data_IF_856575923193
#
_entry.id   IF_856575923193
#
_cell.length_a   1.000
_cell.length_b   1.000
_cell.length_c   1.000
_cell.angle_alpha   90.00
_cell.angle_beta   90.00
_cell.angle_gamma   90.00
#
_symmetry.space_group_name_H-M   'P 1'
#
loop_
_entity.id
_entity.type
_entity.pdbx_description
1 polymer ?
#
# COMPACT_ATOMS: atom_id res chain seq x y z
N UNK A 1 -12.78 12.33 -32.46
CA UNK A 1 -13.15 10.96 -31.47
C UNK A 1 -11.30 10.94 -30.83
N UNK A 2 -11.55 12.02 -29.72
CA UNK A 2 -10.21 12.08 -28.59
C UNK A 2 -10.92 13.35 -27.68
N UNK A 3 -12.15 13.38 -27.73
CA UNK A 3 -12.74 14.07 -26.77
C UNK A 3 -13.54 13.69 -25.79
N UNK A 4 -13.22 14.14 -24.43
CA UNK A 4 -13.77 13.67 -23.05
C UNK A 4 -15.59 12.76 -23.28
N UNK A 5 -15.81 13.59 -23.73
CA UNK A 5 -17.50 13.25 -24.31
C UNK A 5 -17.57 11.80 -24.93
N UNK A 6 -16.36 11.07 -25.77
CA UNK A 6 -16.31 9.84 -26.38
C UNK A 6 -14.97 9.25 -25.18
N UNK A 7 -14.78 9.62 -24.21
CA UNK A 7 -13.73 8.66 -23.79
C UNK A 7 -14.87 7.36 -23.40
N UNK A 8 -13.95 5.78 -23.33
CA UNK A 8 -14.23 4.55 -22.53
C UNK A 8 -14.31 4.62 -21.40
N UNK A 9 -14.08 5.55 -20.65
CA UNK A 9 -14.27 5.69 -19.36
C UNK A 9 -14.89 6.85 -18.87
N UNK A 10 -16.39 6.92 -17.88
CA UNK A 10 -17.42 7.67 -17.91
C UNK A 10 -16.44 8.89 -16.99
N UNK A 11 -16.36 10.39 -17.54
CA UNK A 11 -15.67 11.03 -16.69
C UNK A 11 -16.17 11.42 -15.31
N UNK A 12 -17.71 10.93 -15.38
CA UNK A 12 -18.41 11.27 -13.95
C UNK A 12 -17.48 10.65 -12.66
N UNK A 13 -17.04 9.58 -13.46
CA UNK A 13 -16.40 8.65 -11.85
C UNK A 13 -15.01 8.73 -11.97
N UNK A 14 -14.17 9.93 -12.60
CA UNK A 14 -13.16 10.13 -11.83
C UNK A 14 -13.04 11.22 -10.45
N UNK A 15 -14.20 10.88 -9.71
CA UNK A 15 -14.51 11.65 -8.66
C UNK A 15 -14.91 10.55 -7.97
N UNK A 16 -14.84 10.55 -6.68
CA UNK A 16 -16.24 10.12 -5.14
C UNK A 16 -17.15 10.20 -5.56
N UNK A 17 -18.32 9.14 -6.23
CA UNK A 17 -19.70 9.95 -6.50
C UNK A 17 -20.11 8.52 -5.81
N UNK A 18 -20.00 7.88 -5.12
CA UNK A 18 -20.48 6.52 -4.27
C UNK A 18 -21.41 7.40 -2.56
N UNK A 19 -21.93 7.03 -2.14
CA UNK A 19 -22.48 7.10 -0.78
C UNK A 19 -21.05 6.23 -0.05
N UNK A 20 -20.01 7.52 0.64
CA UNK A 20 -19.56 7.51 1.86
C UNK A 20 -19.70 7.64 3.06
N UNK A 21 -21.25 7.19 3.36
CA UNK A 21 -21.77 7.35 4.53
C UNK A 21 -22.44 5.87 5.25
N UNK A 22 -21.57 4.78 4.62
CA UNK A 22 -22.12 3.46 4.71
C UNK A 22 -21.35 2.88 6.14
N UNK A 23 -21.59 2.02 6.68
CA UNK A 23 -20.25 0.97 7.30
C UNK A 23 -19.35 0.80 6.62
N UNK A 24 -17.65 0.63 6.87
CA UNK A 24 -17.14 0.59 6.41
C UNK A 24 -16.84 -1.81 5.76
N UNK A 25 -17.66 -2.29 6.22
CA UNK A 25 -17.75 -3.31 5.55
C UNK A 25 -19.02 -3.43 4.71
N UNK A 26 -19.29 -2.26 3.69
CA UNK A 26 -20.09 -2.31 2.63
C UNK A 26 -19.02 -1.66 1.28
N UNK A 27 -17.84 -2.06 1.45
CA UNK A 27 -17.12 -1.19 0.62
C UNK A 27 -16.13 -2.41 0.13
N UNK A 28 -15.53 -2.49 -1.14
CA UNK A 28 -14.16 -3.02 -1.39
C UNK A 28 -13.25 -2.34 -0.88
N UNK A 29 -12.32 -2.73 -0.31
CA UNK A 29 -11.09 -2.16 0.29
C UNK A 29 -9.99 -2.43 -0.74
N UNK A 30 -9.07 -1.61 -1.69
CA UNK A 30 -7.58 -2.14 -2.04
C UNK A 30 -7.03 -2.10 -0.87
N UNK A 31 -5.95 -3.61 -1.49
CA UNK A 31 -5.51 -4.07 -0.30
C UNK A 31 -4.32 -5.05 -0.48
N UNK A 32 -3.62 -4.84 -0.07
CA UNK A 32 -2.24 -5.08 -0.10
C UNK A 32 -1.34 -5.94 0.29
N UNK A 33 -0.74 -7.32 0.14
CA UNK A 33 -0.29 -8.57 1.02
C UNK A 33 0.97 -8.37 0.69
N UNK A 34 1.91 -8.70 2.05
CA UNK A 34 3.32 -8.86 2.40
C UNK A 34 3.35 -7.08 1.93
N UNK A 35 3.11 -6.03 1.76
CA UNK A 35 3.76 -5.02 1.36
C UNK A 35 4.88 -4.81 0.71
N UNK A 36 5.91 -4.62 1.82
CA UNK A 36 7.10 -4.33 2.11
C UNK A 36 7.73 -5.70 0.67
N UNK A 37 7.70 -6.73 0.00
CA UNK A 37 8.25 -7.49 -0.58
C UNK A 37 8.31 -6.73 -2.14
N UNK A 38 9.42 -6.82 -3.43
CA UNK A 38 9.47 -6.48 -4.23
C UNK A 38 8.80 -7.80 -5.18
N UNK A 39 8.98 -8.92 -4.98
CA UNK A 39 9.06 -9.87 -5.86
C UNK A 39 8.22 -11.24 -5.12
N UNK A 40 9.20 -12.39 -5.28
CA UNK A 40 9.06 -13.86 -4.66
C UNK A 40 9.18 -13.50 -2.96
N UNK A 41 8.18 -14.69 -2.12
CA UNK A 41 7.63 -14.97 -0.90
C UNK A 41 9.43 -15.26 -0.09
N UNK A 42 10.51 -15.48 -1.01
CA UNK A 42 11.69 -16.38 -0.31
C UNK A 42 13.10 -15.47 -0.50
N UNK A 43 13.14 -14.76 -1.30
CA UNK A 43 14.54 -14.41 -1.65
C UNK A 43 14.29 -13.06 -2.09
N UNK A 44 13.43 -12.66 -2.57
CA UNK A 44 12.95 -11.30 -2.69
C UNK A 44 13.31 -9.75 -2.00
N UNK A 45 14.13 -8.62 -2.43
CA UNK A 45 14.18 -7.36 -1.50
C UNK A 45 12.80 -7.00 -0.90
N UNK A 46 13.06 -6.33 0.40
CA UNK A 46 11.80 -5.69 1.18
C UNK A 46 12.59 -4.19 0.74
N UNK A 47 11.63 -3.60 0.23
CA UNK A 47 11.88 -1.74 0.31
C UNK A 47 10.72 -0.96 0.95
N UNK A 48 10.91 0.29 1.20
CA UNK A 48 10.01 1.32 1.57
C UNK A 48 9.37 1.80 0.46
N UNK A 49 9.86 1.88 -0.76
CA UNK A 49 9.38 2.43 -2.07
C UNK A 49 8.00 1.79 -2.25
N UNK A 50 7.70 0.37 -1.97
CA UNK A 50 6.76 -0.51 -2.04
C UNK A 50 5.82 -0.09 -1.01
N UNK A 51 5.55 0.27 -0.07
CA UNK A 51 4.85 0.99 0.73
C UNK A 51 4.13 2.60 -0.08
N UNK A 52 5.18 3.23 -0.32
CA UNK A 52 4.63 4.65 -0.95
C UNK A 52 3.49 4.41 -2.77
N UNK A 53 4.48 3.30 -3.17
CA UNK A 53 3.69 3.08 -4.78
C UNK A 53 2.18 2.48 -4.23
N UNK A 54 2.36 1.54 -3.71
CA UNK A 54 0.97 0.70 -3.28
C UNK A 54 -0.01 1.82 -2.97
N UNK A 55 0.06 2.81 -1.83
CA UNK A 55 -0.65 3.85 -1.18
C UNK A 55 -0.98 5.00 -2.30
N UNK A 56 0.02 4.95 -3.23
CA UNK A 56 -0.26 6.41 -4.11
C UNK A 56 -0.86 5.88 -5.55
N UNK A 57 -0.81 4.32 -5.07
CA UNK A 57 -1.69 3.41 -6.50
C UNK A 57 -3.39 3.32 -5.75
N UNK A 58 -4.16 4.04 -4.70
CA UNK A 58 -4.84 3.86 -4.17
C UNK A 58 -5.26 2.71 -3.06
N UNK A 59 -4.25 2.04 -2.64
CA UNK A 59 -4.26 1.03 -1.61
C UNK A 59 -4.99 1.72 -0.15
N UNK A 60 -5.55 0.99 0.39
CA UNK A 60 -6.09 1.18 2.03
C UNK A 60 -6.05 0.87 3.15
N UNK A 61 -5.40 -0.52 2.61
CA UNK A 61 -5.00 -1.52 4.00
C UNK A 61 -3.65 -2.34 3.13
N UNK A 62 -2.77 -2.18 4.13
CA UNK A 62 -0.94 -2.49 4.06
C UNK A 62 -0.86 -3.45 5.46
N UNK A 63 0.18 -4.29 4.55
CA UNK A 63 0.60 -5.31 5.63
C UNK A 63 2.23 -4.65 6.08
N UNK A 64 2.15 -5.15 7.32
CA UNK A 64 3.88 -5.22 7.99
C UNK A 64 3.95 -6.06 9.09
N UNK A 65 4.86 -7.31 8.07
CA UNK A 65 5.30 -8.36 9.18
C UNK A 65 6.43 -8.20 9.85
N UNK A 66 6.21 -7.70 11.55
CA UNK A 66 7.27 -7.21 12.32
C UNK A 66 7.79 -8.00 13.13
N UNK A 67 9.30 -7.94 13.39
CA UNK A 67 10.08 -8.82 13.62
C UNK A 67 11.10 -8.54 14.74
N UNK A 68 11.58 -9.15 15.78
CA UNK A 68 12.53 -8.47 16.66
C UNK A 68 14.18 -7.93 15.79
N UNK A 69 14.31 -7.40 15.78
CA UNK A 69 15.78 -6.41 15.11
C UNK A 69 16.82 -6.88 16.19
N UNK A 70 18.02 -5.95 15.41
CA UNK A 70 19.19 -6.03 16.28
C UNK A 70 19.26 -4.57 17.35
N UNK A 71 19.45 -4.51 18.48
CA UNK A 71 19.54 -3.47 19.59
C UNK A 71 18.67 -3.11 19.77
N UNK A 72 17.21 -3.52 19.78
CA UNK A 72 16.11 -3.55 20.26
C UNK A 72 15.48 -2.64 19.21
N UNK A 73 15.73 -2.73 17.96
CA UNK A 73 15.27 -2.03 17.01
C UNK A 73 14.37 -3.03 16.24
N UNK A 74 12.93 -2.71 15.44
CA UNK A 74 11.98 -3.53 15.17
C UNK A 74 12.13 -3.89 13.27
N UNK A 75 12.08 -4.61 13.62
CA UNK A 75 12.35 -4.90 11.41
C UNK A 75 11.09 -5.62 10.99
N UNK A 76 10.80 -5.42 9.50
CA UNK A 76 9.91 -5.81 8.85
C UNK A 76 10.44 -6.70 7.56
N UNK A 77 9.97 -8.29 7.58
CA UNK A 77 10.28 -8.52 6.45
C UNK A 77 9.67 -10.10 6.70
N UNK A 78 9.74 -11.13 5.63
CA UNK A 78 9.23 -12.13 5.55
C UNK A 78 9.81 -13.74 6.43
N UNK A 79 9.20 -13.85 7.34
CA UNK A 79 9.57 -14.57 8.65
C UNK A 79 10.36 -16.19 8.43
N UNK A 80 11.64 -16.62 8.69
CA UNK A 80 11.93 -18.03 8.06
C UNK A 80 12.35 -17.91 6.89
N UNK A 81 12.42 -16.89 6.15
CA UNK A 81 12.96 -16.60 4.68
C UNK A 81 14.43 -15.93 4.56
N UNK A 82 15.13 -15.79 3.11
CA UNK A 82 16.10 -15.13 2.96
C UNK A 82 15.73 -13.55 2.50
N UNK A 83 14.61 -12.89 2.01
CA UNK A 83 13.83 -11.95 2.01
C UNK A 83 14.61 -10.33 2.38
N UNK A 84 14.96 -9.58 2.18
CA UNK A 84 15.92 -8.63 2.98
C UNK A 84 14.83 -7.85 4.06
N UNK A 85 15.89 -7.28 5.19
CA UNK A 85 15.19 -6.73 5.97
C UNK A 85 14.74 -5.09 6.09
N UNK A 86 13.58 -4.06 6.00
CA UNK A 86 13.85 -3.52 6.51
C UNK A 86 13.50 -2.66 8.32
N UNK A 87 13.65 -1.48 8.22
CA UNK A 87 13.67 -0.81 9.79
C UNK A 87 12.25 -0.49 9.59
N UNK A 88 11.18 -1.33 10.60
CA UNK A 88 9.73 -0.49 10.74
C UNK A 88 9.44 0.84 11.30
N UNK A 89 10.72 1.58 11.91
CA UNK A 89 10.57 3.26 11.82
C UNK A 89 10.26 3.84 10.56
N UNK A 90 11.54 3.13 9.53
CA UNK A 90 11.22 3.83 8.25
C UNK A 90 9.74 3.34 7.16
N UNK A 91 9.54 2.51 7.63
CA UNK A 91 8.07 1.88 7.21
C UNK A 91 6.73 2.86 7.96
N UNK A 92 6.84 3.14 8.90
CA UNK A 92 5.50 4.25 9.33
C UNK A 92 6.00 5.24 8.90
N UNK A 93 7.09 5.76 9.13
CA UNK A 93 7.69 7.45 8.50
C UNK A 93 7.18 7.54 7.32
N UNK A 94 7.31 6.34 6.11
CA UNK A 94 6.91 6.33 4.56
C UNK A 94 5.53 6.10 4.36
N UNK A 95 4.67 5.24 5.51
CA UNK A 95 3.06 5.12 5.35
C UNK A 95 2.90 6.70 5.86
N UNK A 96 3.49 6.90 6.53
CA UNK A 96 2.87 8.45 7.33
C UNK A 96 3.04 9.69 6.01
N UNK A 97 3.64 9.68 5.44
CA UNK A 97 4.01 10.57 3.95
C UNK A 97 3.47 10.34 3.09
N UNK A 98 2.92 9.33 3.25
CA UNK A 98 2.20 8.96 1.72
C UNK A 98 0.74 8.44 1.49
N UNK A 99 0.48 8.40 2.57
CA UNK A 99 -0.85 7.62 3.12
C UNK A 99 -2.04 8.32 2.27
N UNK A 100 -2.45 9.67 2.52
CA UNK A 100 -3.03 10.81 1.74
C UNK A 100 -2.72 11.45 0.70
N UNK A 101 -1.87 11.12 -0.10
CA UNK A 101 -1.23 12.25 -1.20
C UNK A 101 -2.21 11.94 -2.51
N UNK A 102 -3.23 10.91 -2.45
CA UNK A 102 -4.13 10.46 -3.44
C UNK A 102 -5.20 10.31 -3.33
N UNK A 103 -5.93 10.13 -1.89
CA UNK A 103 -6.93 10.10 -1.36
C UNK A 103 -7.52 10.24 -0.60
N UNK A 104 -8.10 11.53 -0.27
CA UNK A 104 -8.73 12.18 0.68
C UNK A 104 -10.45 11.61 0.75
#
# INVERSE_FOLDING_TARGET
>A
MRSPEGDIFNPEHNVVTQDMSQPLCNYFIASSHNTYLMGDQLMSQSRLDMYAWVLQAGCRCVEVDCWDGQDGEPIVHHGYTLTSKILFKDVIETINKYAFVKNE
#
